data_IF_098755750973
#
_entry.id   IF_098755750973
#
_cell.length_a   1.000
_cell.length_b   1.000
_cell.length_c   1.000
_cell.angle_alpha   90.00
_cell.angle_beta   90.00
_cell.angle_gamma   90.00
#
_symmetry.space_group_name_H-M   'P 1'
#
loop_
_entity.id
_entity.type
_entity.pdbx_description
1 polymer ?
#
# COMPACT_ATOMS: atom_id res chain seq x y z
N UNK A 1 1.26 20.65 8.32
CA UNK A 1 2.67 19.79 7.15
C UNK A 1 1.72 19.94 5.88
N UNK A 2 2.80 20.04 4.60
CA UNK A 2 2.33 19.66 3.41
C UNK A 2 2.92 18.94 2.64
N UNK A 3 1.86 17.57 2.18
CA UNK A 3 2.34 16.46 1.56
C UNK A 3 3.00 16.93 0.24
N UNK A 4 4.01 16.06 -0.06
CA UNK A 4 4.86 16.25 -1.67
C UNK A 4 5.13 14.69 -1.89
N UNK A 5 4.41 14.41 -3.01
CA UNK A 5 5.24 13.05 -4.01
C UNK A 5 6.81 13.50 -4.57
N UNK A 6 7.64 12.40 -3.74
CA UNK A 6 8.76 12.61 -3.95
C UNK A 6 8.91 10.90 -4.49
N UNK A 7 10.00 11.00 -5.41
CA UNK A 7 10.27 9.55 -5.75
C UNK A 7 11.19 8.51 -4.55
N UNK A 8 10.47 7.98 -4.21
CA UNK A 8 11.01 7.43 -2.53
C UNK A 8 12.16 6.49 -2.88
N UNK A 9 12.82 6.27 -4.13
CA UNK A 9 13.86 5.18 -4.71
C UNK A 9 13.77 4.31 -4.42
N UNK A 10 12.72 3.50 -3.38
CA UNK A 10 12.68 2.40 -3.83
C UNK A 10 11.10 2.08 -4.20
N UNK A 11 10.63 1.86 -5.47
CA UNK A 11 9.80 1.66 -6.39
C UNK A 11 8.44 0.73 -5.34
N UNK A 12 9.23 0.37 -4.60
CA UNK A 12 7.36 -0.70 -3.56
C UNK A 12 6.86 0.15 -2.63
N UNK A 13 7.92 1.18 -2.25
CA UNK A 13 7.49 1.64 -1.02
C UNK A 13 6.12 2.77 -1.10
N UNK A 14 6.23 3.18 -2.96
CA UNK A 14 5.32 4.06 -3.25
C UNK A 14 4.15 3.50 -3.91
N UNK A 15 3.88 1.80 -3.24
CA UNK A 15 2.75 1.19 -3.13
C UNK A 15 2.47 0.33 -1.84
N UNK A 16 2.66 1.33 -0.89
CA UNK A 16 2.41 0.88 0.78
C UNK A 16 2.08 2.14 1.14
N UNK A 17 1.69 2.22 2.59
CA UNK A 17 0.90 3.71 3.21
C UNK A 17 1.73 4.43 4.40
N UNK A 18 2.93 4.75 3.43
CA UNK A 18 4.06 5.45 4.42
C UNK A 18 4.10 6.77 3.98
N UNK A 19 4.20 7.32 5.25
CA UNK A 19 5.30 8.61 5.54
C UNK A 19 6.19 8.81 5.90
N UNK A 20 7.41 9.84 5.06
CA UNK A 20 8.91 10.06 5.78
C UNK A 20 8.72 10.74 6.52
N UNK A 21 8.88 11.17 7.45
CA UNK A 21 8.96 12.35 8.89
C UNK A 21 10.73 12.74 9.33
N UNK A 22 11.47 13.85 9.61
CA UNK A 22 12.45 13.88 9.95
C UNK A 22 12.62 13.33 11.19
N UNK A 23 11.35 13.70 12.08
CA UNK A 23 11.54 13.29 13.80
C UNK A 23 9.97 12.39 13.70
N UNK A 24 9.53 11.56 13.44
CA UNK A 24 8.54 10.37 13.65
C UNK A 24 7.73 10.77 14.94
N UNK A 25 6.98 10.66 15.29
CA UNK A 25 6.19 11.25 16.79
C UNK A 25 5.92 9.59 17.09
N UNK A 26 5.84 8.59 16.46
CA UNK A 26 5.28 7.03 16.61
C UNK A 26 5.82 6.06 15.51
N UNK A 27 5.97 5.05 15.72
CA UNK A 27 6.21 4.12 14.41
C UNK A 27 5.04 4.40 13.27
N UNK A 28 4.05 4.96 14.19
CA UNK A 28 2.50 4.59 13.04
C UNK A 28 1.83 5.85 13.55
N UNK A 29 1.41 6.69 12.56
CA UNK A 29 0.35 7.42 12.34
C UNK A 29 -0.88 7.76 11.64
N UNK A 30 -1.77 8.12 12.36
CA UNK A 30 -2.97 8.81 11.61
C UNK A 30 -2.80 9.98 10.85
N UNK A 31 -2.74 10.27 9.46
CA UNK A 31 -3.02 11.45 8.42
C UNK A 31 -4.56 11.62 8.43
N UNK A 32 -4.95 12.90 8.51
CA UNK A 32 -5.74 13.40 7.91
C UNK A 32 -5.91 14.53 7.20
N UNK A 33 -6.47 14.70 5.77
CA UNK A 33 -6.96 15.14 5.14
C UNK A 33 -7.70 16.73 5.97
N UNK A 34 -7.67 18.09 4.61
CA UNK A 34 -8.47 19.16 4.99
C UNK A 34 -10.27 18.51 4.73
N UNK A 35 -10.10 17.57 3.91
CA UNK A 35 -12.13 17.43 3.61
C UNK A 35 -12.24 15.55 4.54
N UNK A 36 -11.39 15.99 5.54
CA UNK A 36 -11.57 14.40 6.68
C UNK A 36 -11.29 13.37 6.31
N UNK A 37 -10.88 12.90 5.30
CA UNK A 37 -10.37 11.60 5.12
C UNK A 37 -9.10 10.98 5.83
N UNK A 38 -8.60 10.10 6.20
CA UNK A 38 -7.86 9.55 7.13
C UNK A 38 -7.28 8.76 6.39
N UNK A 39 -5.96 7.90 6.76
CA UNK A 39 -5.23 7.52 6.82
C UNK A 39 -4.36 6.34 7.81
N UNK A 40 -4.27 5.35 8.10
CA UNK A 40 -3.46 5.10 9.23
C UNK A 40 -1.77 4.56 8.17
N UNK A 41 -0.84 5.42 8.51
CA UNK A 41 0.53 5.17 7.63
C UNK A 41 1.36 4.47 8.43
N UNK A 42 2.20 3.72 8.05
CA UNK A 42 3.87 3.94 8.99
C UNK A 42 4.29 4.84 8.55
N UNK A 43 5.13 5.69 9.77
CA UNK A 43 6.21 6.35 9.58
C UNK A 43 7.43 6.07 9.71
N UNK A 44 8.40 6.27 8.55
CA UNK A 44 9.58 5.89 8.33
C UNK A 44 10.49 7.44 8.48
N UNK A 45 11.84 7.36 9.27
CA UNK A 45 12.93 8.33 9.59
C UNK A 45 13.03 8.59 7.84
N UNK A 46 12.94 10.02 7.75
CA UNK A 46 13.93 10.44 6.30
C UNK A 46 13.73 11.75 5.77
N UNK A 47 13.54 12.03 4.32
CA UNK A 47 13.09 13.65 4.33
C UNK A 47 11.58 13.34 3.85
N UNK A 48 10.99 14.48 4.48
CA UNK A 48 9.58 15.20 4.21
C UNK A 48 9.16 14.31 2.89
N UNK A 49 8.66 13.25 3.23
CA UNK A 49 7.13 13.01 1.74
C UNK A 49 6.35 12.36 2.02
N UNK A 50 5.56 12.00 1.38
CA UNK A 50 4.65 10.91 1.15
C UNK A 50 4.57 9.34 0.34
N UNK A 51 4.48 8.35 0.30
CA UNK A 51 3.66 7.55 -0.88
C UNK A 51 2.88 7.77 -1.68
N UNK A 52 3.09 7.34 -2.81
CA UNK A 52 2.13 7.51 -4.02
C UNK A 52 0.53 6.69 -3.01
N UNK A 53 0.38 5.61 -3.08
CA UNK A 53 -0.74 5.05 -1.81
C UNK A 53 -1.43 5.54 -1.26
N UNK A 54 -0.80 6.27 0.11
CA UNK A 54 -0.91 6.81 1.22
C UNK A 54 -1.70 8.58 0.55
N UNK A 55 -0.88 9.41 -0.40
CA UNK A 55 -1.42 10.46 -1.09
C UNK A 55 -2.44 10.04 -1.79
N UNK A 56 -2.57 8.99 -2.58
CA UNK A 56 -4.27 8.62 -3.33
C UNK A 56 -5.02 8.38 -2.13
N UNK A 57 -5.03 8.24 -1.18
CA UNK A 57 -6.24 7.41 0.14
C UNK A 57 -6.48 9.34 0.61
N UNK A 58 -5.62 9.88 0.80
CA UNK A 58 -6.11 11.13 1.22
C UNK A 58 -6.69 12.37 0.76
N UNK A 59 -5.75 12.25 -0.79
CA UNK A 59 -6.20 13.09 -1.81
C UNK A 59 -6.56 12.34 -3.14
N UNK A 60 -7.56 11.35 -3.62
CA UNK A 60 -7.92 10.57 -4.80
C UNK A 60 -8.01 11.97 -5.71
N UNK A 61 -8.50 13.08 -5.22
CA UNK A 61 -9.16 14.25 -6.49
C UNK A 61 -7.91 14.82 -7.74
N UNK A 62 -6.41 14.40 -6.41
CA UNK A 62 -5.42 15.76 -7.11
C UNK A 62 -4.37 14.12 -8.05
N UNK A 63 -4.02 15.37 -9.32
CA UNK A 63 -3.25 14.52 -10.14
C UNK A 63 -1.77 14.27 -9.76
N UNK A 64 -2.11 13.25 -8.63
CA UNK A 64 -1.09 12.68 -8.18
C UNK A 64 0.45 12.28 -9.50
N UNK A 65 1.47 12.21 -9.60
CA UNK A 65 2.18 11.90 -10.63
C UNK A 65 1.95 11.92 -12.25
N UNK A 66 1.53 13.79 -12.34
CA UNK A 66 1.18 14.07 -13.56
C UNK A 66 1.61 15.55 -13.41
N UNK A 67 1.31 15.82 -12.22
CA UNK A 67 2.23 17.64 -11.97
C UNK A 67 2.68 17.34 -10.33
N UNK A 68 3.54 18.23 -10.26
CA UNK A 68 4.13 18.93 -8.62
C UNK A 68 2.63 19.54 -8.21
N UNK A 69 2.17 18.34 -7.17
CA UNK A 69 0.98 18.84 -5.86
C UNK A 69 1.57 18.97 -4.50
N UNK A 70 1.35 19.96 -3.92
CA UNK A 70 0.97 20.00 -2.51
C UNK A 70 -0.05 20.03 -1.93
N UNK A 71 -0.37 19.37 -1.16
CA UNK A 71 -1.35 19.33 -0.13
C UNK A 71 -1.14 19.36 0.80
N UNK A 72 -1.99 20.29 2.17
CA UNK A 72 -1.96 20.29 3.45
C UNK A 72 -2.73 18.54 4.12
N UNK A 73 -2.05 18.37 5.25
CA UNK A 73 -2.39 17.56 6.07
C UNK A 73 -1.69 17.77 7.32
N UNK A 74 -3.02 16.70 8.63
CA UNK A 74 -2.35 16.33 10.36
C UNK A 74 -1.88 15.42 10.05
N UNK A 75 -0.49 14.89 11.01
CA UNK A 75 -0.33 14.06 11.57
C UNK A 75 -0.39 13.89 13.12
N UNK A 76 -0.88 12.47 13.09
CA UNK A 76 -1.12 12.43 15.11
C UNK A 76 -0.52 10.92 15.14
N UNK A 77 0.23 10.46 16.59
CA UNK A 77 0.21 9.10 16.60
C UNK A 77 -0.53 8.43 17.01
N UNK A 78 -0.75 6.79 16.29
CA UNK A 78 -1.80 6.54 16.31
C UNK A 78 -0.94 4.93 16.77
N UNK A 79 -2.17 4.07 17.42
CA UNK A 79 -1.60 2.66 17.66
C UNK A 79 -2.46 2.07 16.75
N UNK A 80 -1.81 0.85 16.20
CA UNK A 80 -2.27 0.19 15.21
C UNK A 80 -3.00 -1.03 15.32
N UNK A 81 -4.04 -1.39 14.82
CA UNK A 81 -5.09 -2.74 15.55
C UNK A 81 -4.28 -3.62 13.98
N UNK A 82 -4.04 -5.06 14.83
CA UNK A 82 -3.59 -5.98 14.06
C UNK A 82 -4.24 -6.30 13.50
N UNK A 83 -4.42 -7.03 12.36
CA UNK A 83 -4.52 -8.07 11.30
C UNK A 83 -5.55 -9.36 12.03
N UNK A 84 -6.73 -9.65 12.47
CA UNK A 84 -7.35 -10.55 12.74
C UNK A 84 -7.00 -11.68 11.99
N UNK A 85 -7.74 -11.52 10.67
CA UNK A 85 -7.26 -12.23 9.07
C UNK A 85 -7.80 -11.31 7.78
N UNK A 86 -6.90 -12.03 6.64
CA UNK A 86 -6.48 -11.36 5.75
C UNK A 86 -6.78 -12.23 4.58
N UNK A 87 -7.47 -12.02 3.49
CA UNK A 87 -7.75 -13.27 2.68
C UNK A 87 -6.95 -12.14 1.21
N UNK A 88 -6.33 -12.76 0.38
CA UNK A 88 -5.59 -11.35 -0.57
C UNK A 88 -6.03 -12.89 -1.76
N UNK A 89 -5.95 -12.11 -2.80
CA UNK A 89 -5.84 -12.71 -4.15
C UNK A 89 -4.65 -12.74 -4.72
N UNK A 90 -3.74 -13.28 -5.40
CA UNK A 90 -1.68 -13.20 -5.72
C UNK A 90 -2.32 -13.77 -7.39
N UNK A 91 -1.08 -13.49 -7.59
CA UNK A 91 -0.64 -14.30 -8.95
C UNK A 91 -0.15 -15.54 -8.32
N UNK A 92 0.10 -16.81 -9.39
CA UNK A 92 0.28 -17.88 -9.61
C UNK A 92 2.02 -17.84 -8.93
N UNK A 93 2.35 -18.98 -8.02
CA UNK A 93 3.65 -18.93 -7.78
C UNK A 93 4.18 -17.79 -6.56
N UNK A 94 3.16 -16.79 -5.44
CA UNK A 94 3.01 -16.21 -4.87
C UNK A 94 2.65 -16.66 -3.75
N UNK A 95 4.10 -16.85 -2.78
CA UNK A 95 3.45 -17.43 -1.44
C UNK A 95 3.17 -16.78 -0.15
N UNK A 96 2.68 -17.48 0.50
CA UNK A 96 2.30 -16.74 1.80
C UNK A 96 4.13 -16.10 2.76
N UNK A 97 4.33 -16.88 2.15
CA UNK A 97 6.01 -16.55 3.10
C UNK A 97 6.35 -15.27 2.13
N UNK A 98 6.47 -15.13 0.85
CA UNK A 98 7.16 -13.98 0.33
C UNK A 98 5.75 -12.79 0.34
N UNK A 99 4.49 -13.02 0.81
CA UNK A 99 3.07 -11.86 1.11
C UNK A 99 3.89 -11.30 2.42
N UNK A 100 4.32 -12.17 3.44
CA UNK A 100 4.46 -11.87 4.89
C UNK A 100 6.16 -10.58 4.86
N UNK A 101 6.70 -11.59 4.32
CA UNK A 101 8.70 -10.85 4.29
C UNK A 101 7.92 -9.01 3.57
N UNK A 102 7.02 -8.94 2.63
CA UNK A 102 6.66 -7.18 2.03
C UNK A 102 5.90 -6.67 2.78
N UNK A 103 4.78 -7.02 3.54
CA UNK A 103 3.71 -6.52 3.98
C UNK A 103 3.32 -6.46 5.18
N UNK A 104 4.42 -7.77 6.39
CA UNK A 104 3.93 -7.31 7.95
C UNK A 104 5.18 -5.88 8.41
N UNK A 105 4.06 -5.83 8.78
CA UNK A 105 4.14 -4.17 9.95
C UNK A 105 3.82 -3.06 8.65
N UNK A 106 3.27 -3.13 7.89
CA UNK A 106 2.54 -2.24 6.71
C UNK A 106 1.01 -2.03 6.97
N UNK A 107 0.47 -1.13 7.05
CA UNK A 107 -0.97 -0.38 7.25
C UNK A 107 -1.30 -1.44 5.59
N UNK A 108 -2.47 -2.11 5.99
CA UNK A 108 -3.47 -3.07 4.79
C UNK A 108 -4.71 -1.66 4.86
N UNK A 109 -5.49 -1.96 3.74
CA UNK A 109 -6.90 -1.71 2.93
C UNK A 109 -7.20 -2.80 2.08
N UNK A 110 -8.50 -3.24 2.17
CA UNK A 110 -8.89 -4.25 1.14
C UNK A 110 -8.49 -3.09 -0.50
N UNK A 111 -8.24 -3.49 -1.32
CA UNK A 111 -7.86 -3.57 -2.94
C UNK A 111 -6.69 -4.04 -3.24
N UNK A 112 -6.16 -2.94 -4.04
CA UNK A 112 -5.13 -3.53 -4.91
C UNK A 112 -3.54 -3.68 -3.94
N UNK A 113 -2.53 -4.22 -4.42
CA UNK A 113 -1.24 -4.35 -3.80
C UNK A 113 -0.23 -5.02 -4.69
N UNK A 114 0.63 -4.33 -4.40
CA UNK A 114 2.10 -4.71 -5.28
C UNK A 114 2.60 -5.55 -4.61
N UNK A 115 3.11 -6.60 -5.21
CA UNK A 115 4.13 -7.34 -4.69
C UNK A 115 5.72 -7.46 -5.54
N UNK A 116 6.87 -7.17 -5.11
CA UNK A 116 7.83 -7.75 -5.76
C UNK A 116 8.08 -8.89 -5.81
N UNK A 117 8.67 -9.46 -6.99
CA UNK A 117 8.45 -11.08 -7.51
C UNK A 117 9.51 -11.39 -8.03
N UNK A 118 10.61 -12.03 -8.51
CA UNK A 118 11.55 -12.19 -9.39
C UNK A 118 12.12 -11.09 -10.29
N UNK A 119 12.41 -9.93 -9.70
CA UNK A 119 12.91 -8.31 -10.07
C UNK A 119 11.41 -7.95 -10.90
N UNK A 120 10.03 -8.16 -10.42
CA UNK A 120 9.31 -7.47 -11.06
C UNK A 120 8.87 -7.17 -9.86
N UNK A 121 7.60 -6.45 -10.42
CA UNK A 121 6.05 -5.43 -9.36
C UNK A 121 5.07 -7.04 -9.98
N UNK A 122 4.18 -7.26 -9.42
CA UNK A 122 3.17 -8.19 -9.77
C UNK A 122 2.30 -7.71 -8.90
N UNK A 123 0.82 -7.52 -8.92
CA UNK A 123 -0.33 -6.96 -8.27
C UNK A 123 -1.12 -8.10 -7.84
N UNK A 124 -1.26 -7.95 -6.32
CA UNK A 124 -2.37 -8.76 -5.61
C UNK A 124 -3.26 -8.06 -5.02
N UNK A 125 -4.30 -8.60 -4.54
CA UNK A 125 -5.49 -7.67 -3.92
C UNK A 125 -5.63 -8.34 -2.82
N UNK A 126 -5.78 -7.32 -1.95
CA UNK A 126 -6.76 -7.45 -0.26
C UNK A 126 -7.86 -7.50 -0.49
N UNK A 127 -8.63 -8.91 -0.66
CA UNK A 127 -9.85 -8.89 -0.73
C UNK A 127 -10.70 -8.84 0.38
N UNK A 128 -9.79 -9.05 2.00
CA UNK A 128 -10.85 -9.02 2.75
C UNK A 128 -9.74 -8.94 4.04
N UNK A 129 -10.24 -8.03 5.00
CA UNK A 129 -9.58 -7.68 6.00
C UNK A 129 -10.13 -7.58 6.80
N UNK A 130 -9.72 -8.39 8.14
CA UNK A 130 -10.58 -8.10 9.62
C UNK A 130 -9.50 -7.35 10.63
N UNK A 131 -9.45 -6.39 11.30
CA UNK A 131 -10.55 -5.40 11.21
C UNK A 131 -10.76 -4.64 10.06
N UNK A 132 -11.13 -3.90 9.93
CA UNK A 132 -11.34 -2.21 8.72
C UNK A 132 -11.29 -1.13 9.63
N UNK A 133 -10.92 -0.02 8.58
CA UNK A 133 -10.27 0.28 7.05
C UNK A 133 -9.11 -0.24 7.07
N UNK A 134 -8.32 -0.29 8.21
CA UNK A 134 -7.17 0.12 8.28
C UNK A 134 -6.62 -1.36 9.31
N UNK A 135 -5.55 -2.04 9.54
CA UNK A 135 -4.89 -3.27 9.76
C UNK A 135 -3.60 -3.40 9.83
N UNK A 136 -2.97 -3.99 10.94
CA UNK A 136 -1.33 -4.30 10.00
C UNK A 136 -1.07 -6.03 10.37
N UNK A 137 -0.30 -6.80 9.14
CA UNK A 137 -0.15 -8.03 9.00
C UNK A 137 0.80 -7.94 10.36
N UNK A 138 0.74 -9.16 11.11
CA UNK A 138 1.79 -9.96 11.87
C UNK A 138 2.40 -10.88 12.16
N UNK A 139 3.14 -11.64 12.77
CA UNK A 139 2.73 -13.00 12.92
C UNK A 139 1.96 -13.72 13.00
N UNK A 140 1.22 -13.40 13.77
CA UNK A 140 0.04 -13.90 14.36
C UNK A 140 -1.14 -13.95 13.87
N UNK A 141 -1.43 -12.57 12.52
CA UNK A 141 -2.55 -12.35 11.54
C UNK A 141 -2.37 -13.65 10.91
N UNK A 142 -4.18 -14.08 10.29
CA UNK A 142 -4.57 -15.55 9.65
C UNK A 142 -4.20 -14.54 8.26
N UNK A 143 -2.94 -15.36 7.56
CA UNK A 143 -3.22 -15.04 6.04
C UNK A 143 -3.79 -16.05 5.53
N UNK A 144 -4.40 -15.93 4.66
CA UNK A 144 -5.59 -16.51 3.53
C UNK A 144 -4.82 -16.17 2.02
N UNK A 145 -4.24 -17.14 1.30
CA UNK A 145 -3.91 -16.98 -0.15
C UNK A 145 -4.88 -17.50 -0.95
N UNK A 146 -5.04 -16.75 -2.33
CA UNK A 146 -6.07 -17.27 -2.98
C UNK A 146 -5.46 -16.96 -4.22
N UNK A 147 -4.88 -18.18 -4.67
CA UNK A 147 -4.20 -17.38 -6.24
C UNK A 147 -5.08 -17.74 -7.40
N UNK A 148 -4.78 -16.64 -8.40
CA UNK A 148 -5.56 -15.91 -9.35
C UNK A 148 -5.24 -17.03 -10.44
N UNK A 149 -6.14 -17.89 -11.28
CA UNK A 149 -5.86 -18.87 -12.07
C UNK A 149 -5.43 -17.74 -13.27
N UNK A 150 -3.90 -18.73 -14.00
CA UNK A 150 -2.93 -17.97 -15.09
C UNK A 150 -4.68 -18.03 -16.68
N UNK A 151 -5.30 -17.02 -16.90
CA UNK A 151 -6.18 -16.93 -17.75
C UNK A 151 -5.48 -16.94 -19.00
N UNK A 152 -4.99 -18.36 -19.59
CA UNK A 152 -4.15 -17.95 -20.92
C UNK A 152 -4.28 -17.16 -21.18
N UNK A 153 -3.86 -16.12 -22.13
CA UNK A 153 -4.38 -15.04 -22.78
C UNK A 153 -4.23 -16.25 -24.71
N UNK A 154 -5.53 -16.23 -25.11
CA UNK A 154 -5.49 -16.55 -26.32
C UNK A 154 -4.49 -15.88 -27.75
N UNK A 155 -3.51 -16.57 -27.88
CA UNK A 155 -2.50 -15.66 -28.92
C UNK A 155 -3.22 -15.54 -30.00
N UNK A 156 -4.59 -14.19 -30.66
CA UNK A 156 -5.37 -14.26 -31.80
C UNK A 156 -4.06 -14.00 -32.72
N UNK A 157 -3.37 -14.94 -33.98
CA UNK A 157 -2.38 -14.47 -34.86
C UNK A 157 -3.28 -14.01 -35.57
N UNK A 158 -3.68 -12.30 -35.48
CA UNK A 158 -4.06 -11.68 -36.99
C UNK A 158 -3.04 -11.51 -38.44
N UNK A 159 -2.82 -12.96 -39.49
CA UNK A 159 -2.46 -12.58 -40.54
C UNK A 159 -3.05 -11.70 -41.41
N UNK A 160 -1.92 -10.00 -41.00
CA UNK A 160 -2.55 -9.39 -42.15
C UNK A 160 -2.58 -9.83 -43.64
N UNK A 161 -2.80 -10.07 -44.78
CA UNK A 161 -2.90 -10.10 -46.06
C UNK A 161 -3.62 -9.22 -46.38
#
# INVERSE_FOLDING_TARGET
MELTLHDLGDEILNYRLVVFLRDPPSNYVEASSLDGRRALLRAMEGRECISREAALSLYPQLPWGLADVKAPFEVRPAEPVEAKRVVMSVPFGVTEALVRRQLEGFPLVEGSVALQYLSHIEFGEVVRLDPQPYSILTKTSILKIVEKPINRIDVIYSKYK
#
